data_IF_586957522696
#
_entry.id   IF_586957522696
#
_cell.length_a   1.000
_cell.length_b   1.000
_cell.length_c   1.000
_cell.angle_alpha   90.00
_cell.angle_beta   90.00
_cell.angle_gamma   90.00
#
_symmetry.space_group_name_H-M   'P 1'
#
loop_
_entity.id
_entity.type
_entity.pdbx_description
1 polymer ?
#
# COMPACT_ATOMS: atom_id res chain seq x y z
N UNK A 1 53.40 21.53 24.15
CA UNK A 1 52.67 21.17 22.74
C UNK A 1 51.78 20.04 22.80
N UNK A 2 51.65 19.01 23.00
CA UNK A 2 50.47 18.17 23.07
C UNK A 2 49.14 18.55 24.05
N UNK A 3 49.16 19.62 24.44
CA UNK A 3 47.55 20.86 25.47
C UNK A 3 47.29 21.30 24.77
N UNK A 4 48.18 21.99 23.50
CA UNK A 4 47.95 23.16 22.99
C UNK A 4 47.55 22.69 21.52
N UNK A 5 47.61 21.35 20.95
CA UNK A 5 47.21 20.78 19.91
C UNK A 5 46.10 20.24 20.28
N UNK A 6 45.74 19.78 21.63
CA UNK A 6 44.40 19.13 21.85
C UNK A 6 43.24 19.74 21.93
N UNK A 7 43.72 21.42 22.46
CA UNK A 7 42.89 22.61 22.32
C UNK A 7 42.58 23.17 20.54
N UNK A 8 43.48 23.26 19.94
CA UNK A 8 43.42 23.77 18.75
C UNK A 8 42.14 22.72 18.21
N UNK A 9 42.54 21.03 17.94
CA UNK A 9 41.24 20.13 17.66
C UNK A 9 40.24 20.25 18.05
N UNK A 10 40.04 20.80 19.55
CA UNK A 10 38.43 20.98 19.87
C UNK A 10 38.13 22.38 19.33
N UNK A 11 38.94 23.13 19.07
CA UNK A 11 38.00 24.56 18.77
C UNK A 11 37.79 24.55 16.74
N UNK A 12 38.73 23.73 16.50
CA UNK A 12 38.42 23.37 15.01
C UNK A 12 37.20 22.47 15.06
N UNK A 13 36.83 21.01 15.31
CA UNK A 13 35.55 20.51 15.87
C UNK A 13 34.71 21.48 16.30
N UNK A 14 34.61 22.01 17.14
CA UNK A 14 33.57 23.25 17.49
C UNK A 14 33.05 24.37 16.23
N UNK A 15 33.93 24.79 15.90
CA UNK A 15 34.12 25.52 14.60
C UNK A 15 33.56 24.53 13.45
N UNK A 16 33.79 23.46 13.35
CA UNK A 16 32.89 22.53 11.94
C UNK A 16 31.22 22.02 12.68
N UNK A 17 31.65 22.11 13.42
CA UNK A 17 29.86 21.89 14.58
C UNK A 17 28.83 23.12 14.41
N UNK A 18 29.45 24.23 14.37
CA UNK A 18 28.57 25.37 14.46
C UNK A 18 28.14 25.70 12.95
N UNK A 19 28.27 24.33 11.78
CA UNK A 19 27.98 24.46 10.25
C UNK A 19 27.12 23.35 10.35
N UNK A 20 25.92 23.04 10.70
CA UNK A 20 24.56 22.05 10.68
C UNK A 20 24.86 22.03 8.78
N UNK A 21 25.08 20.69 8.05
CA UNK A 21 24.94 20.39 6.84
C UNK A 21 23.75 19.63 6.63
N UNK A 22 23.39 19.55 5.44
CA UNK A 22 22.45 18.38 4.82
C UNK A 22 23.00 17.13 5.00
N UNK A 23 23.10 15.58 5.06
CA UNK A 23 23.94 14.60 5.04
C UNK A 23 22.91 14.05 3.47
N UNK A 24 21.89 14.63 3.45
CA UNK A 24 21.87 13.68 2.08
C UNK A 24 20.72 15.00 1.09
N UNK A 25 20.99 14.39 -0.28
CA UNK A 25 19.45 15.39 -0.77
C UNK A 25 18.45 14.90 -0.80
N UNK A 26 17.48 16.22 -0.28
CA UNK A 26 16.11 16.09 0.13
C UNK A 26 15.06 17.35 0.25
N UNK A 27 13.73 16.98 0.45
CA UNK A 27 13.05 18.23 0.96
C UNK A 27 12.96 18.72 2.44
N UNK A 28 13.22 19.90 2.39
CA UNK A 28 12.74 19.77 4.15
C UNK A 28 11.43 19.71 4.52
N UNK A 29 11.10 19.31 5.34
CA UNK A 29 9.54 18.57 5.50
C UNK A 29 9.33 19.77 6.96
N UNK A 30 10.13 19.32 7.89
CA UNK A 30 9.61 20.72 8.43
C UNK A 30 10.91 21.42 9.31
N UNK A 31 10.91 22.13 9.94
CA UNK A 31 12.17 23.07 10.48
C UNK A 31 11.42 23.39 12.18
N UNK A 32 11.84 23.29 12.95
CA UNK A 32 11.30 22.85 13.93
C UNK A 32 12.05 24.22 15.14
N UNK A 33 12.63 24.79 14.55
CA UNK A 33 13.91 26.09 15.39
C UNK A 33 14.05 26.82 14.40
N UNK A 34 13.76 28.26 15.38
CA UNK A 34 14.18 29.79 14.78
C UNK A 34 15.27 30.67 15.19
N UNK A 35 15.56 31.53 14.52
CA UNK A 35 16.76 32.42 14.61
C UNK A 35 16.57 33.07 16.20
N UNK A 36 17.47 32.74 16.74
CA UNK A 36 17.99 32.70 18.21
C UNK A 36 17.83 31.91 19.37
N UNK A 37 17.22 30.65 18.72
CA UNK A 37 16.47 29.70 19.72
C UNK A 37 17.89 28.93 19.91
N UNK A 38 18.27 28.32 21.35
CA UNK A 38 19.10 27.93 21.78
C UNK A 38 19.18 26.16 21.26
N UNK A 39 20.09 25.82 20.39
CA UNK A 39 20.47 24.74 20.07
C UNK A 39 21.63 23.90 20.85
N UNK A 40 21.26 22.51 21.13
CA UNK A 40 22.51 21.28 21.94
C UNK A 40 22.41 19.92 21.25
N UNK A 41 23.37 19.97 20.78
CA UNK A 41 23.71 18.65 20.46
C UNK A 41 24.19 17.55 21.22
N UNK A 42 24.09 18.16 23.02
CA UNK A 42 24.87 17.04 23.78
C UNK A 42 23.72 16.49 24.71
N UNK A 43 23.71 14.97 24.61
CA UNK A 43 22.70 14.46 25.41
C UNK A 43 23.64 14.50 26.81
N UNK A 44 23.00 15.42 27.97
CA UNK A 44 22.83 15.82 28.94
C UNK A 44 22.10 14.93 29.68
N UNK A 45 22.43 13.99 30.85
CA UNK A 45 21.48 13.55 31.39
C UNK A 45 19.47 13.94 31.73
N UNK A 46 18.73 13.31 31.10
CA UNK A 46 17.53 14.07 31.27
C UNK A 46 16.87 15.34 30.25
N UNK A 47 18.10 15.91 29.16
CA UNK A 47 18.12 16.54 27.83
C UNK A 47 18.03 15.47 26.72
N UNK A 48 17.17 16.06 25.73
CA UNK A 48 17.01 15.13 24.34
C UNK A 48 17.88 16.57 23.71
N UNK A 49 18.82 15.89 22.31
CA UNK A 49 19.48 16.76 21.36
C UNK A 49 18.29 17.69 20.69
N UNK A 50 18.32 18.85 20.41
CA UNK A 50 17.10 19.71 19.48
C UNK A 50 17.25 19.45 18.61
N UNK A 51 16.17 18.77 18.27
CA UNK A 51 15.88 18.54 16.07
C UNK A 51 15.64 20.30 15.86
N UNK A 52 16.79 20.55 14.16
CA UNK A 52 16.64 20.96 13.92
C UNK A 52 15.86 21.22 12.60
N UNK A 53 16.13 20.24 12.15
CA UNK A 53 14.50 20.07 10.69
C UNK A 53 14.50 18.57 10.54
N UNK A 54 13.71 18.60 9.45
CA UNK A 54 13.66 17.16 8.94
C UNK A 54 13.65 17.12 7.52
N UNK A 55 13.94 16.09 7.09
CA UNK A 55 14.61 16.07 5.72
C UNK A 55 14.23 14.80 5.41
N UNK A 56 13.77 14.62 3.90
CA UNK A 56 13.06 13.71 3.06
C UNK A 56 13.24 13.39 1.43
N UNK A 57 13.30 12.20 1.34
CA UNK A 57 13.46 12.29 0.07
C UNK A 57 11.78 12.28 -0.60
N UNK A 58 11.56 12.89 -1.19
CA UNK A 58 9.77 12.69 -1.89
C UNK A 58 9.66 12.11 -3.12
N UNK A 59 10.84 11.66 -3.39
CA UNK A 59 10.92 11.26 -5.36
C UNK A 59 10.18 9.41 -5.34
N UNK A 60 10.71 9.08 -4.16
CA UNK A 60 10.24 7.68 -4.02
C UNK A 60 9.29 7.72 -2.52
N UNK A 61 8.19 7.79 -2.45
CA UNK A 61 7.38 7.55 -1.40
C UNK A 61 6.74 5.77 -1.21
N UNK A 62 6.31 5.71 0.21
CA UNK A 62 5.67 4.71 0.50
C UNK A 62 4.01 4.56 1.16
N UNK A 63 3.28 3.95 0.89
CA UNK A 63 2.29 3.76 1.87
C UNK A 63 2.40 2.66 2.84
N UNK A 64 2.36 2.73 4.00
CA UNK A 64 2.52 2.13 5.44
C UNK A 64 1.00 1.35 5.79
N UNK A 65 0.77 0.57 5.17
CA UNK A 65 -0.62 -0.56 5.34
C UNK A 65 -0.53 -1.45 6.16
N UNK A 66 -1.28 -1.70 7.36
CA UNK A 66 -1.70 -2.38 8.22
C UNK A 66 -2.70 -3.56 7.67
N UNK A 67 -2.15 -5.10 7.42
CA UNK A 67 -2.89 -6.01 6.91
C UNK A 67 -3.21 -6.89 8.35
N UNK A 68 -4.05 -7.84 8.23
CA UNK A 68 -4.82 -8.49 9.57
C UNK A 68 -4.26 -9.79 9.37
N UNK A 69 -3.86 -10.53 10.38
CA UNK A 69 -3.46 -11.71 10.46
C UNK A 69 -3.90 -12.82 9.65
N UNK A 70 -4.92 -12.54 9.10
CA UNK A 70 -5.90 -13.49 8.34
C UNK A 70 -5.39 -14.09 6.92
N UNK A 71 -4.97 -12.12 6.19
CA UNK A 71 -4.72 -12.08 5.14
C UNK A 71 -3.38 -11.94 4.65
N UNK A 72 -2.40 -11.62 5.65
CA UNK A 72 -1.23 -11.08 5.66
C UNK A 72 -0.33 -12.87 5.44
N UNK A 73 -0.94 -14.01 5.03
CA UNK A 73 -0.26 -15.29 3.72
C UNK A 73 -0.61 -15.49 3.05
N UNK A 74 -1.53 -13.95 2.40
CA UNK A 74 -1.60 -14.11 0.88
C UNK A 74 -0.49 -12.75 0.03
N UNK A 75 0.16 -12.00 1.28
CA UNK A 75 0.86 -11.03 0.95
C UNK A 75 2.08 -11.65 0.84
N UNK A 76 3.04 -11.00 -0.55
CA UNK A 76 4.26 -11.31 -1.22
C UNK A 76 5.06 -10.25 -1.50
N UNK A 77 6.46 -10.25 -1.39
CA UNK A 77 7.10 -8.88 -1.98
C UNK A 77 7.01 -9.14 -3.66
N UNK A 78 7.08 -8.06 -4.16
CA UNK A 78 6.98 -7.39 -5.26
C UNK A 78 5.23 -7.42 -6.08
N UNK A 79 4.64 -8.04 -5.44
CA UNK A 79 3.08 -8.12 -5.40
C UNK A 79 2.85 -6.62 -5.84
N UNK A 80 2.10 -6.29 -6.86
CA UNK A 80 1.35 -5.04 -7.50
C UNK A 80 0.09 -4.57 -6.56
N UNK A 81 0.31 -3.37 -6.18
CA UNK A 81 -1.09 -2.58 -5.68
C UNK A 81 -1.51 -1.18 -6.07
N UNK A 82 -2.51 -1.35 -6.02
CA UNK A 82 -3.27 -0.09 -6.51
C UNK A 82 -3.64 1.03 -5.40
N UNK A 83 -3.05 2.53 -5.24
CA UNK A 83 -3.43 2.90 -4.32
C UNK A 83 -3.89 4.31 -4.89
N UNK A 84 -5.00 4.79 -3.94
CA UNK A 84 -6.00 5.90 -3.94
C UNK A 84 -5.12 6.52 -2.62
N UNK A 85 -5.22 7.67 -2.87
CA UNK A 85 -5.24 8.84 -2.42
C UNK A 85 -5.89 10.09 -1.60
N UNK A 86 -6.69 9.78 -0.35
CA UNK A 86 -8.00 10.72 -0.24
C UNK A 86 -7.42 12.26 -1.13
N UNK A 87 -6.71 12.56 -0.54
CA UNK A 87 -6.33 14.39 -1.62
C UNK A 87 -6.74 14.33 -2.88
N UNK A 88 -6.64 12.59 -3.77
CA UNK A 88 -6.45 12.48 -4.92
C UNK A 88 -7.72 11.58 -5.44
N UNK A 89 -8.57 11.86 -5.27
CA UNK A 89 -9.98 10.28 -5.51
C UNK A 89 -10.28 9.78 -6.90
N UNK A 90 -10.23 10.67 -7.62
CA UNK A 90 -9.73 10.30 -9.27
C UNK A 90 -8.36 10.00 -9.65
N UNK A 91 -7.46 9.90 -9.13
CA UNK A 91 -5.80 9.50 -9.46
C UNK A 91 -5.54 7.70 -8.70
N UNK A 92 -5.36 6.26 -9.52
CA UNK A 92 -4.92 5.46 -9.23
C UNK A 92 -3.45 5.71 -9.73
N UNK A 93 -2.92 5.96 -8.19
CA UNK A 93 -1.22 4.98 -8.38
C UNK A 93 -0.96 3.61 -8.33
N UNK A 94 0.06 3.26 -9.38
CA UNK A 94 0.23 2.16 -9.23
C UNK A 94 1.60 2.03 -8.08
N UNK A 95 1.78 0.89 -7.81
CA UNK A 95 2.67 0.55 -6.51
C UNK A 95 3.35 -1.00 -6.66
N UNK A 96 3.68 -1.14 -5.54
CA UNK A 96 4.71 -2.54 -5.25
C UNK A 96 4.65 -2.91 -4.14
N UNK A 97 4.25 -3.82 -3.85
CA UNK A 97 4.80 -4.39 -2.10
C UNK A 97 6.88 -4.37 -2.18
N UNK A 98 7.59 -3.53 -1.22
CA UNK A 98 8.63 -3.28 -1.00
C UNK A 98 9.14 -4.74 0.18
N UNK A 99 8.00 -4.25 1.48
CA UNK A 99 8.38 -4.79 2.74
C UNK A 99 7.24 -5.50 3.32
N UNK A 100 7.16 -6.46 4.25
CA UNK A 100 6.37 -7.10 5.00
C UNK A 100 7.38 -7.07 6.38
N UNK A 101 6.84 -6.54 7.54
CA UNK A 101 7.20 -6.91 8.46
C UNK A 101 6.67 -7.94 8.77
N UNK A 102 8.46 -8.75 9.69
CA UNK A 102 7.87 -9.95 10.14
C UNK A 102 7.83 -10.16 11.75
N UNK A 103 6.95 -8.75 12.40
CA UNK A 103 6.32 -8.33 13.82
C UNK A 103 5.31 -8.19 13.60
N UNK A 104 3.79 -8.64 13.95
CA UNK A 104 2.72 -8.28 14.25
C UNK A 104 2.86 -7.46 15.34
N UNK A 105 1.84 -6.57 15.29
CA UNK A 105 1.38 -5.33 16.36
C UNK A 105 -0.17 -5.92 16.71
N UNK A 106 -0.14 -6.49 17.75
CA UNK A 106 -1.37 -6.55 18.66
C UNK A 106 -2.19 -5.32 19.19
N UNK A 107 -3.23 -4.95 18.43
CA UNK A 107 -3.92 -3.59 18.85
C UNK A 107 -5.18 -3.90 18.96
N UNK A 108 -6.02 -4.06 20.15
CA UNK A 108 -7.37 -4.06 20.58
C UNK A 108 -7.93 -5.31 20.14
N UNK A 109 -7.17 -6.88 20.97
CA UNK A 109 -7.55 -7.93 20.08
C UNK A 109 -7.31 -8.01 18.91
N UNK A 110 -6.80 -7.79 18.08
CA UNK A 110 -6.59 -7.56 16.65
C UNK A 110 -5.10 -7.09 16.34
N UNK A 111 -4.60 -8.44 15.76
CA UNK A 111 -3.02 -8.51 15.41
C UNK A 111 -2.83 -8.37 13.84
N UNK A 112 -1.90 -7.17 13.50
CA UNK A 112 -2.00 -6.89 12.24
C UNK A 112 -0.04 -6.84 11.85
N UNK A 113 0.10 -6.60 10.89
CA UNK A 113 1.26 -6.29 10.06
C UNK A 113 1.27 -5.65 9.38
N UNK A 114 2.36 -4.95 9.70
CA UNK A 114 3.18 -3.62 8.75
C UNK A 114 3.23 -4.41 7.38
N UNK A 115 2.95 -3.30 6.05
CA UNK A 115 3.47 -3.93 4.59
C UNK A 115 3.64 -2.65 4.19
N UNK A 116 4.87 -2.38 3.56
CA UNK A 116 5.39 -1.27 2.87
C UNK A 116 4.78 -1.30 1.16
N UNK A 117 4.24 -0.65 1.16
CA UNK A 117 4.02 -0.22 -0.62
C UNK A 117 4.32 0.75 -1.55
N UNK A 118 5.46 0.87 -1.94
CA UNK A 118 6.35 2.04 -2.97
C UNK A 118 5.37 2.15 -3.66
N UNK A 119 5.41 3.57 -4.11
CA UNK A 119 4.87 4.57 -4.97
C UNK A 119 5.85 5.70 -5.75
N UNK A 120 6.08 5.18 -7.14
CA UNK A 120 7.10 6.81 -7.43
C UNK A 120 6.27 7.94 -7.38
N UNK A 121 6.79 8.85 -7.09
CA UNK A 121 6.40 10.05 -7.15
C UNK A 121 7.46 11.17 -8.12
N UNK A 122 6.73 11.25 -9.03
CA UNK A 122 8.40 11.75 -9.91
C UNK A 122 7.30 13.12 -9.94
N UNK A 123 6.07 13.77 -9.95
CA UNK A 123 5.34 14.91 -9.99
C UNK A 123 5.89 15.51 -8.48
N UNK A 124 6.08 14.98 -7.53
CA UNK A 124 5.88 15.10 -6.24
C UNK A 124 4.60 15.89 -5.36
N UNK A 125 2.94 15.43 -6.07
CA UNK A 125 2.64 15.60 -5.87
C UNK A 125 1.58 14.99 -4.30
N UNK A 126 2.34 13.79 -4.46
CA UNK A 126 2.04 13.37 -2.83
C UNK A 126 3.25 13.54 -1.77
N UNK A 127 2.52 13.39 -0.80
CA UNK A 127 3.45 14.81 0.52
C UNK A 127 3.29 13.66 1.44
N UNK A 128 4.54 13.53 2.81
CA UNK A 128 3.98 12.74 3.86
C UNK A 128 3.12 12.96 4.32
N UNK A 129 2.64 11.74 5.34
CA UNK A 129 1.22 11.74 6.33
C UNK A 129 0.38 12.30 5.70
N UNK A 130 0.07 11.50 4.27
CA UNK A 130 -1.31 11.71 3.58
C UNK A 130 -1.74 10.28 3.90
N UNK A 131 -2.95 10.32 3.75
CA UNK A 131 -4.04 9.63 3.88
C UNK A 131 -4.10 8.81 2.59
N UNK A 132 -4.03 7.14 2.43
CA UNK A 132 -4.16 6.45 1.62
C UNK A 132 -4.06 5.18 1.76
N UNK A 133 -5.56 4.42 0.68
CA UNK A 133 -6.16 2.99 0.71
C UNK A 133 -5.01 2.38 -0.44
N UNK A 134 -4.51 1.35 -0.27
CA UNK A 134 -3.50 0.49 -0.93
C UNK A 134 -4.56 -1.01 -1.17
N UNK A 135 -5.17 -1.34 -2.49
CA UNK A 135 -5.66 -2.74 -2.55
C UNK A 135 -4.56 -3.61 -3.33
N UNK A 136 -4.19 -4.46 -2.41
CA UNK A 136 -3.17 -5.38 -3.04
C UNK A 136 -3.25 -6.70 -3.74
N UNK A 137 -2.96 -6.38 -5.05
CA UNK A 137 -3.62 -7.12 -6.02
C UNK A 137 -2.75 -8.68 -5.72
N UNK A 138 -4.34 -9.12 -5.32
CA UNK A 138 -3.31 -11.53 -5.02
C UNK A 138 -3.75 -11.70 -6.31
N UNK A 139 -4.25 -11.45 -7.51
CA UNK A 139 -4.78 -12.43 -8.91
C UNK A 139 -5.30 -11.76 -9.92
N UNK A 140 -4.58 -11.35 -10.56
CA UNK A 140 -5.37 -10.65 -12.06
C UNK A 140 -5.37 -11.48 -13.57
N UNK A 141 -6.63 -11.78 -13.99
CA UNK A 141 -6.38 -12.03 -15.40
C UNK A 141 -7.61 -11.60 -16.01
N UNK A 142 -6.79 -11.48 -17.56
CA UNK A 142 -7.24 -10.79 -18.87
C UNK A 142 -7.48 -11.75 -19.91
N UNK A 143 -8.62 -10.50 -20.44
CA UNK A 143 -9.26 -11.49 -21.86
C UNK A 143 -10.29 -12.67 -20.59
N UNK A 144 -10.98 -12.67 -19.68
CA UNK A 144 -11.84 -13.84 -19.67
C UNK A 144 -13.14 -13.40 -19.58
N UNK A 145 -14.13 -14.39 -19.48
CA UNK A 145 -15.31 -14.19 -19.60
C UNK A 145 -16.15 -13.63 -18.39
N UNK A 146 -16.79 -12.95 -18.02
CA UNK A 146 -17.08 -12.72 -16.86
C UNK A 146 -18.25 -12.53 -16.51
N UNK A 147 -19.48 -12.96 -15.70
CA UNK A 147 -20.45 -13.23 -15.43
C UNK A 147 -21.06 -12.55 -14.02
N UNK A 148 -21.88 -11.61 -13.37
CA UNK A 148 -22.26 -11.13 -12.39
C UNK A 148 -22.48 -12.31 -11.34
N UNK A 149 -22.11 -12.10 -10.10
CA UNK A 149 -22.25 -13.02 -9.22
C UNK A 149 -23.31 -13.30 -9.03
N UNK A 150 -24.21 -12.57 -8.97
CA UNK A 150 -25.81 -12.44 -8.81
C UNK A 150 -26.11 -13.29 -9.93
N UNK A 151 -26.06 -13.89 -10.89
CA UNK A 151 -26.19 -14.84 -12.28
C UNK A 151 -26.43 -16.17 -11.91
N UNK A 152 -25.17 -16.68 -10.83
CA UNK A 152 -24.88 -18.03 -10.67
C UNK A 152 -25.62 -18.61 -9.05
N UNK A 153 -26.22 -19.97 -9.93
CA UNK A 153 -26.96 -21.08 -8.97
C UNK A 153 -25.69 -21.92 -8.37
N UNK A 154 -25.93 -22.13 -6.89
CA UNK A 154 -24.97 -23.08 -6.48
C UNK A 154 -26.32 -24.10 -6.30
N UNK A 155 -25.63 -25.62 -6.21
CA UNK A 155 -27.00 -26.56 -5.96
C UNK A 155 -26.21 -26.68 -4.38
N UNK A 156 -26.82 -27.95 -4.09
CA UNK A 156 -26.78 -28.48 -2.68
C UNK A 156 -25.08 -29.16 -2.43
N UNK A 157 -24.71 -29.75 -3.67
CA UNK A 157 -23.37 -30.55 -4.11
C UNK A 157 -22.06 -28.94 -4.00
N UNK A 158 -22.62 -27.50 -4.25
CA UNK A 158 -21.74 -26.50 -4.43
C UNK A 158 -21.49 -26.82 -5.89
N UNK A 159 -22.08 -27.37 -7.06
CA UNK A 159 -21.81 -26.94 -8.43
C UNK A 159 -23.01 -26.14 -8.65
N UNK A 160 -21.83 -25.18 -9.54
CA UNK A 160 -22.19 -23.85 -10.30
C UNK A 160 -22.89 -23.83 -11.63
N UNK A 161 -23.99 -23.29 -11.89
CA UNK A 161 -24.93 -23.04 -12.91
C UNK A 161 -25.08 -21.83 -13.15
N UNK A 162 -25.50 -21.71 -14.41
CA UNK A 162 -26.17 -19.94 -14.85
C UNK A 162 -27.75 -20.41 -15.48
N UNK A 163 -28.90 -20.01 -15.51
CA UNK A 163 -29.54 -19.38 -16.31
C UNK A 163 -29.60 -18.68 -17.66
N UNK A 164 -29.36 -19.40 -18.96
CA UNK A 164 -29.77 -18.89 -20.30
C UNK A 164 -30.97 -18.47 -20.60
N UNK A 165 -31.28 -17.61 -21.56
CA UNK A 165 -32.82 -17.41 -22.54
C UNK A 165 -32.91 -18.27 -23.17
N UNK A 166 -33.77 -19.72 -23.12
CA UNK A 166 -34.01 -20.45 -24.40
C UNK A 166 -35.06 -20.76 -24.66
N UNK A 167 -35.79 -20.86 -25.45
CA UNK A 167 -37.13 -20.27 -26.12
C UNK A 167 -37.93 -22.15 -26.35
N UNK A 168 -36.80 -22.83 -26.03
CA UNK A 168 -37.34 -24.37 -26.21
C UNK A 168 -37.16 -24.95 -24.76
N UNK A 169 -36.44 -24.37 -23.49
CA UNK A 169 -36.41 -24.81 -22.55
C UNK A 169 -37.59 -24.62 -21.56
N UNK A 170 -37.50 -25.07 -20.37
CA UNK A 170 -38.38 -25.17 -19.38
C UNK A 170 -38.73 -23.71 -18.68
N UNK A 171 -40.00 -23.24 -18.94
CA UNK A 171 -40.50 -21.56 -18.75
C UNK A 171 -39.60 -20.64 -19.70
N UNK A 172 -38.94 -20.93 -20.29
CA UNK A 172 -37.97 -20.61 -21.59
C UNK A 172 -36.81 -20.15 -21.03
N UNK A 173 -36.28 -20.98 -20.53
CA UNK A 173 -35.06 -21.06 -19.30
C UNK A 173 -34.19 -22.40 -19.67
N UNK A 174 -32.71 -21.98 -20.28
CA UNK A 174 -31.61 -23.23 -19.93
C UNK A 174 -30.78 -22.87 -18.75
N UNK A 175 -30.73 -24.33 -18.01
CA UNK A 175 -29.38 -24.34 -17.09
C UNK A 175 -28.05 -24.90 -17.92
N UNK A 176 -27.31 -24.29 -17.64
CA UNK A 176 -25.74 -24.81 -18.00
C UNK A 176 -24.89 -24.75 -16.66
N UNK A 177 -24.62 -25.58 -16.75
CA UNK A 177 -23.39 -26.16 -15.58
C UNK A 177 -22.07 -25.31 -16.42
N UNK A 178 -21.34 -24.97 -15.11
CA UNK A 178 -20.59 -23.68 -15.58
C UNK A 178 -19.29 -24.16 -14.52
N UNK A 179 -18.03 -23.89 -14.90
CA UNK A 179 -16.83 -23.89 -14.27
C UNK A 179 -16.08 -22.40 -13.82
N UNK A 180 -16.08 -21.90 -12.53
CA UNK A 180 -16.10 -20.70 -12.10
C UNK A 180 -14.60 -21.04 -11.47
N UNK A 181 -14.00 -18.98 -12.17
CA UNK A 181 -12.04 -19.35 -11.45
C UNK A 181 -12.77 -18.29 -10.42
N UNK A 182 -11.94 -17.37 -10.45
CA UNK A 182 -11.72 -16.16 -9.69
C UNK A 182 -13.16 -15.16 -9.62
N UNK A 183 -13.19 -14.59 -8.44
CA UNK A 183 -14.52 -13.96 -8.03
C UNK A 183 -13.92 -12.63 -7.17
N UNK A 184 -14.47 -11.57 -7.93
CA UNK A 184 -14.32 -10.06 -6.77
C UNK A 184 -15.39 -9.74 -5.52
N UNK A 185 -16.49 -11.02 -5.59
CA UNK A 185 -17.60 -10.74 -4.84
C UNK A 185 -18.94 -10.03 -5.96
N UNK A 186 -18.43 -9.10 -6.77
CA UNK A 186 -19.40 -8.71 -7.90
C UNK A 186 -19.80 -9.55 -8.96
N UNK A 187 -18.65 -9.76 -9.72
CA UNK A 187 -17.89 -10.52 -10.82
C UNK A 187 -17.55 -11.50 -10.70
N UNK A 188 -17.44 -12.61 -11.41
CA UNK A 188 -17.11 -14.17 -11.44
C UNK A 188 -16.62 -14.43 -12.46
N UNK A 189 -15.48 -14.74 -12.88
CA UNK A 189 -15.19 -15.79 -14.12
C UNK A 189 -15.57 -16.87 -14.80
N UNK A 190 -15.84 -17.10 -15.53
CA UNK A 190 -16.67 -18.13 -16.21
C UNK A 190 -15.30 -19.30 -16.77
N UNK A 191 -14.46 -20.06 -16.62
CA UNK A 191 -13.93 -20.95 -17.59
C UNK A 191 -14.08 -21.83 -18.44
N UNK A 192 -15.44 -22.59 -17.78
CA UNK A 192 -15.81 -23.14 -18.70
C UNK A 192 -17.14 -22.84 -18.90
N UNK A 193 -17.96 -23.40 -19.88
CA UNK A 193 -19.68 -23.26 -19.90
C UNK A 193 -20.35 -22.37 -20.75
N UNK A 194 -19.98 -20.58 -20.94
CA UNK A 194 -20.34 -20.16 -21.32
C UNK A 194 -19.39 -19.66 -22.63
N UNK A 195 -19.76 -18.97 -23.60
CA UNK A 195 -19.10 -18.08 -24.61
C UNK A 195 -19.33 -16.97 -24.44
N UNK A 196 -18.40 -15.93 -25.11
CA UNK A 196 -18.49 -14.61 -25.03
C UNK A 196 -20.06 -13.78 -25.98
N UNK A 197 -20.34 -12.59 -24.84
CA UNK A 197 -21.18 -12.55 -25.53
C UNK A 197 -23.40 -13.08 -25.22
N UNK A 198 -22.89 -14.43 -24.54
CA UNK A 198 -24.29 -14.63 -24.45
C UNK A 198 -24.50 -14.37 -23.21
N UNK A 199 -25.50 -14.00 -23.42
CA UNK A 199 -26.89 -13.83 -22.04
C UNK A 199 -27.49 -14.79 -20.69
N UNK A 200 -26.79 -13.91 -19.68
CA UNK A 200 -27.20 -14.66 -18.75
C UNK A 200 -28.95 -14.19 -17.63
N UNK A 201 -29.19 -15.20 -16.77
CA UNK A 201 -30.35 -14.55 -16.67
C UNK A 201 -29.88 -14.19 -15.32
N UNK A 202 -30.42 -12.70 -14.40
CA UNK A 202 -29.93 -12.63 -12.90
C UNK A 202 -30.80 -13.18 -12.26
N UNK A 203 -30.73 -13.21 -10.83
CA UNK A 203 -31.40 -14.19 -9.74
C UNK A 203 -32.13 -13.35 -9.17
#
# INVERSE_FOLDING_TARGET
>A
MAQAQAALERAEEDHRNATIVSPMNGMVLSRDVEVGDAVSSILVLGSTATLVMTLGDISEVYVRGKVDESDIGKVYIDQRARITVESFPDKKFEGQVTKISPLGVEKDNVTTFEVRVSIHNPGGELKANMTANAEIILEEKKGVVLIPESAVIYDKERNASVETPDAKGENGRRKIAVKLGISNGVKTEVVEGLQEGQQVILQ
#
